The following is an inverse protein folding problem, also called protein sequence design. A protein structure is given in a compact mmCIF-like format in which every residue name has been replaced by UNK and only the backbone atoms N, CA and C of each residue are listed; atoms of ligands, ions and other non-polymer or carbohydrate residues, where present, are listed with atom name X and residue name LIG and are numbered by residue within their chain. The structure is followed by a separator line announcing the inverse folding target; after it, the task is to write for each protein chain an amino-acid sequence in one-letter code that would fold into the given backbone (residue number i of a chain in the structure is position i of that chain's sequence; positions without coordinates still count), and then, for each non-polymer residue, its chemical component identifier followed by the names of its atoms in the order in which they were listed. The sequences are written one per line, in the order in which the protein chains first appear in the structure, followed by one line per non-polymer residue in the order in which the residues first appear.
data_IF_713706821464
#
_entry.id   IF_713706821464
#
_cell.length_a   1.000
_cell.length_b   1.000
_cell.length_c   1.000
_cell.angle_alpha   90.00
_cell.angle_beta   90.00
_cell.angle_gamma   90.00
#
_symmetry.space_group_name_H-M   'P 1'
#
loop_
_entity.id
_entity.type
_entity.pdbx_description
1 polymer ?
#
# COMPACT_ATOMS: atom_id res chain seq x y z
N UNK A 1 2.72 -50.09 3.04
CA UNK A 1 1.68 -49.41 2.34
C UNK A 1 1.24 -48.23 3.31
N UNK A 2 1.67 -46.84 3.24
CA UNK A 2 1.09 -46.01 2.21
C UNK A 2 0.08 -44.95 2.68
N UNK A 3 -0.17 -44.18 2.52
CA UNK A 3 0.28 -42.95 2.19
C UNK A 3 0.01 -41.37 3.17
N UNK A 4 1.28 -40.89 3.33
CA UNK A 4 0.63 -39.58 4.38
C UNK A 4 1.01 -38.68 2.95
N UNK A 5 -0.36 -37.82 3.54
CA UNK A 5 -1.10 -36.73 2.56
C UNK A 5 -0.45 -35.36 3.01
N UNK A 6 0.37 -34.32 2.66
CA UNK A 6 0.60 -33.08 2.56
C UNK A 6 -0.14 -31.95 2.91
N UNK A 7 -0.35 -31.05 3.70
CA UNK A 7 -1.07 -30.20 3.83
C UNK A 7 -0.88 -28.82 2.57
N UNK A 8 -1.47 -28.76 1.50
CA UNK A 8 -1.94 -27.73 0.81
C UNK A 8 -2.20 -26.61 1.38
N UNK A 9 -1.62 -25.84 1.89
CA UNK A 9 -1.94 -24.39 2.34
C UNK A 9 -1.51 -23.42 1.33
N UNK A 10 -2.21 -22.56 0.48
CA UNK A 10 -1.19 -21.61 -0.03
C UNK A 10 -2.15 -20.57 -0.80
N UNK A 11 -3.97 -21.16 -1.04
CA UNK A 11 -4.60 -20.17 -1.26
C UNK A 11 -5.61 -19.34 -0.21
N UNK A 12 -5.52 -19.98 1.04
CA UNK A 12 -6.32 -19.17 1.91
C UNK A 12 -5.34 -17.66 2.68
N UNK A 13 -3.73 -17.90 2.42
CA UNK A 13 -3.08 -16.69 2.64
C UNK A 13 -2.74 -15.57 2.23
N UNK A 14 -2.65 -16.20 0.89
CA UNK A 14 -2.82 -14.89 -0.20
C UNK A 14 -3.97 -14.05 -0.09
N UNK A 15 -5.38 -14.63 -0.01
CA UNK A 15 -6.68 -14.53 0.20
C UNK A 15 -6.82 -12.98 1.16
N UNK A 16 -6.62 -13.64 2.27
CA UNK A 16 -6.17 -12.47 3.21
C UNK A 16 -5.63 -11.99 3.72
N UNK A 17 -4.60 -12.14 3.36
CA UNK A 17 -2.88 -10.94 3.08
C UNK A 17 -3.62 -10.13 1.89
N UNK A 18 -4.03 -9.97 0.59
CA UNK A 18 -4.36 -9.13 -0.02
C UNK A 18 -5.70 -8.48 0.35
N UNK A 19 -6.47 -8.60 1.19
CA UNK A 19 -7.88 -8.08 1.90
C UNK A 19 -7.16 -7.14 3.09
N UNK A 20 -6.40 -7.65 3.43
CA UNK A 20 -5.61 -6.55 4.63
C UNK A 20 -4.40 -6.12 3.92
N UNK A 21 -3.68 -5.52 3.14
CA UNK A 21 -2.96 -5.17 2.03
C UNK A 21 -4.02 -3.85 1.63
N UNK A 22 -4.99 -3.78 1.22
CA UNK A 22 -6.10 -3.21 0.51
C UNK A 22 -6.50 -2.17 1.71
N UNK A 23 -7.17 -2.69 2.70
CA UNK A 23 -7.66 -2.39 3.69
C UNK A 23 -6.49 -1.12 4.49
N UNK A 24 -5.14 -1.86 4.77
CA UNK A 24 -4.34 -0.89 5.37
C UNK A 24 -3.71 0.15 4.30
N UNK A 25 -3.75 0.04 3.20
CA UNK A 25 -3.48 0.83 1.61
C UNK A 25 -4.59 2.02 1.75
N UNK A 26 -5.95 2.00 2.10
CA UNK A 26 -7.09 2.49 2.36
C UNK A 26 -7.01 3.41 3.71
N UNK A 27 -6.31 2.80 4.68
CA UNK A 27 -6.41 3.26 5.79
C UNK A 27 -5.15 4.44 5.78
N UNK A 28 -4.11 3.90 5.28
CA UNK A 28 -3.11 5.32 4.85
C UNK A 28 -3.37 6.25 4.06
N UNK A 29 -4.13 6.05 2.72
CA UNK A 29 -4.34 6.93 2.19
C UNK A 29 -5.36 7.98 3.01
N UNK A 30 -6.14 7.19 3.33
CA UNK A 30 -7.33 8.11 4.78
C UNK A 30 -6.52 9.23 5.58
N UNK A 31 -5.51 8.84 5.77
CA UNK A 31 -4.42 9.80 7.26
C UNK A 31 -3.87 10.78 6.21
N UNK A 32 -3.08 10.61 5.08
CA UNK A 32 -2.57 11.38 4.18
C UNK A 32 -2.94 12.16 3.65
N UNK A 33 -4.52 12.07 2.87
CA UNK A 33 -4.82 12.79 2.56
C UNK A 33 -6.67 13.04 2.22
N UNK A 34 -7.28 12.06 3.53
CA UNK A 34 -8.60 11.65 3.40
C UNK A 34 -9.01 10.94 1.87
N UNK A 35 -7.82 10.11 1.09
CA UNK A 35 -8.15 9.56 0.35
C UNK A 35 -8.15 10.35 -1.22
N UNK A 36 -7.73 11.28 -1.44
CA UNK A 36 -8.58 12.04 -2.97
C UNK A 36 -6.99 12.04 -3.57
N UNK A 37 -7.25 11.51 -4.78
CA UNK A 37 -5.93 11.61 -5.51
C UNK A 37 -6.11 13.04 -6.68
N UNK A 38 -6.37 13.98 -5.45
CA UNK A 38 -6.16 15.54 -5.68
C UNK A 38 -5.63 16.77 -5.14
N UNK A 39 -5.77 15.48 -3.59
CA UNK A 39 -5.36 16.52 -2.68
C UNK A 39 -3.67 17.10 -2.86
N UNK A 40 -3.46 18.34 -2.62
CA UNK A 40 -2.09 18.92 -2.69
C UNK A 40 -1.86 19.80 -1.48
N UNK A 41 -0.80 19.60 -1.55
CA UNK A 41 -0.01 20.53 -0.40
C UNK A 41 1.29 21.54 -1.10
N UNK A 42 1.02 21.71 -2.42
CA UNK A 42 2.20 22.14 -3.07
C UNK A 42 3.54 21.78 -3.33
N UNK A 43 3.72 20.46 -2.88
CA UNK A 43 5.13 19.58 -2.92
C UNK A 43 4.66 18.14 -2.81
N UNK A 44 3.32 17.92 -2.18
CA UNK A 44 3.01 16.11 -2.52
C UNK A 44 1.54 16.16 -2.92
N UNK A 45 1.73 15.47 -3.67
CA UNK A 45 0.42 15.37 -4.60
C UNK A 45 -0.36 13.97 -4.35
N UNK A 46 -1.79 14.34 -4.55
CA UNK A 46 -2.80 12.95 -4.82
C UNK A 46 -2.89 12.16 -3.50
N UNK A 47 -3.43 11.44 -3.57
CA UNK A 47 -3.40 10.15 -2.68
C UNK A 47 -2.98 9.77 -1.52
N UNK A 48 -1.49 9.39 -2.08
CA UNK A 48 -0.03 8.91 -1.24
C UNK A 48 0.32 10.16 -0.80
N UNK A 49 0.27 11.51 -1.13
CA UNK A 49 1.25 12.51 -1.02
C UNK A 49 2.34 12.48 -1.56
N UNK A 50 2.86 11.89 -2.80
CA UNK A 50 3.98 11.29 -3.94
C UNK A 50 4.44 13.32 -3.86
N UNK A 51 5.80 12.95 -4.11
CA UNK A 51 6.17 13.84 -5.05
C UNK A 51 6.06 13.92 -6.57
N UNK A 52 6.67 14.98 -7.15
CA UNK A 52 6.20 15.26 -8.47
C UNK A 52 7.49 14.47 -9.43
N UNK A 53 8.26 13.86 -8.61
CA UNK A 53 9.31 12.90 -9.37
C UNK A 53 9.14 11.78 -9.23
N UNK A 54 8.04 11.69 -8.07
CA UNK A 54 7.85 10.02 -7.78
C UNK A 54 6.73 9.59 -9.46
N UNK A 55 5.96 10.56 -9.54
CA UNK A 55 4.90 10.97 -10.68
C UNK A 55 5.25 11.27 -11.72
N UNK A 56 6.47 11.64 -12.04
CA UNK A 56 6.91 11.58 -13.52
C UNK A 56 5.87 12.34 -14.26
N UNK A 57 5.44 13.95 -13.78
CA UNK A 57 4.51 14.14 -14.51
C UNK A 57 2.99 13.78 -14.70
N UNK A 58 2.92 12.36 -14.12
CA UNK A 58 1.62 11.49 -14.56
C UNK A 58 1.11 11.58 -13.14
N UNK A 59 -0.21 12.33 -13.10
CA UNK A 59 -1.04 12.79 -11.91
C UNK A 59 -2.20 11.64 -11.80
N UNK A 60 -2.55 10.89 -12.89
CA UNK A 60 -3.63 9.78 -13.00
C UNK A 60 -3.38 8.71 -11.57
N UNK A 61 -4.63 8.62 -11.11
CA UNK A 61 -5.14 7.40 -10.12
C UNK A 61 -3.91 6.05 -10.56
N UNK A 62 -3.98 5.96 -11.74
CA UNK A 62 -3.57 4.93 -12.06
C UNK A 62 -2.24 4.76 -12.20
N UNK A 63 -1.34 5.87 -12.10
CA UNK A 63 -0.03 6.00 -11.49
C UNK A 63 0.27 5.93 -10.32
N UNK A 64 -0.75 7.25 -9.67
CA UNK A 64 -0.59 6.85 -7.99
C UNK A 64 -0.39 6.10 -7.40
N UNK A 65 -1.21 5.07 -7.95
CA UNK A 65 -1.38 3.64 -7.36
C UNK A 65 -0.35 2.81 -7.75
N UNK A 66 0.26 3.16 -8.56
CA UNK A 66 1.67 1.56 -9.12
C UNK A 66 2.61 2.94 -8.17
N UNK A 67 2.96 3.91 -8.50
CA UNK A 67 4.18 4.51 -7.59
C UNK A 67 4.49 4.21 -6.02
N UNK A 68 3.33 4.29 -5.55
CA UNK A 68 2.46 3.91 -4.27
C UNK A 68 3.04 2.89 -3.77
N UNK A 69 2.93 2.14 -4.67
CA UNK A 69 2.47 0.21 -4.39
C UNK A 69 4.13 -0.27 -4.67
N UNK A 70 4.64 0.70 -5.57
CA UNK A 70 6.21 0.03 -5.68
C UNK A 70 7.41 0.61 -4.47
N UNK A 71 7.00 1.84 -4.06
CA UNK A 71 7.36 3.00 -3.20
C UNK A 71 7.33 2.20 -1.53
N UNK A 72 5.87 1.22 -1.28
CA UNK A 72 5.77 0.90 0.01
C UNK A 72 6.05 -0.78 -0.09
N UNK A 73 6.47 -1.31 -1.01
CA UNK A 73 6.88 -2.54 -1.66
C UNK A 73 8.66 -2.51 -1.14
N UNK A 74 9.11 -1.26 -1.66
CA UNK A 74 10.22 -1.17 -1.80
C UNK A 74 10.69 -0.89 -0.39
N UNK A 75 9.95 0.04 0.88
CA UNK A 75 10.40 0.20 1.70
C UNK A 75 9.70 -0.50 3.14
N UNK A 76 8.52 -0.80 3.11
CA UNK A 76 7.96 -1.83 3.81
C UNK A 76 7.82 -3.29 4.19
N UNK A 77 8.19 -3.05 2.63
CA UNK A 77 7.96 -4.77 1.79
C UNK A 77 6.12 -4.98 1.71
N UNK A 78 5.25 -4.20 2.33
CA UNK A 78 3.89 -4.74 2.37
C UNK A 78 3.12 -2.98 2.92
N UNK A 79 1.78 -2.79 2.38
CA UNK A 79 0.72 -1.74 3.23
C UNK A 79 0.58 -2.21 4.62
N UNK A 80 0.34 -2.92 4.96
CA UNK A 80 0.19 -3.87 6.25
C UNK A 80 1.74 -3.41 7.11
N UNK A 81 2.64 -3.65 6.70
CA UNK A 81 3.75 -3.17 7.40
C UNK A 81 3.70 -1.77 7.56
N UNK A 82 3.85 -1.28 6.14
CA UNK A 82 3.62 0.09 6.52
C UNK A 82 2.68 1.28 7.52
N UNK A 83 1.42 0.04 7.45
CA UNK A 83 0.36 0.87 8.14
C UNK A 83 0.89 0.52 9.76
N UNK A 84 1.42 -0.86 10.43
CA UNK A 84 1.98 -1.06 11.76
C UNK A 84 3.30 0.21 11.48
N UNK A 85 4.10 0.41 10.75
CA UNK A 85 5.61 1.59 10.71
C UNK A 85 4.30 2.64 11.46
N UNK A 86 3.84 3.20 10.34
CA UNK A 86 2.87 4.44 10.88
C UNK A 86 1.92 4.43 12.42
N UNK A 87 1.33 3.57 13.13
CA UNK A 87 1.17 3.34 14.08
C UNK A 87 2.20 3.72 15.11
N UNK A 88 3.02 2.74 14.93
CA UNK A 88 4.37 2.74 16.01
C UNK A 88 5.03 4.34 15.88
N UNK A 89 5.50 5.09 14.72
CA UNK A 89 6.18 6.14 14.55
C UNK A 89 5.18 7.39 14.36
N UNK A 90 4.15 7.38 14.32
CA UNK A 90 3.51 8.38 14.08
C UNK A 90 3.63 9.37 12.27
N UNK A 91 4.58 8.76 11.79
CA UNK A 91 4.52 8.98 10.56
C UNK A 91 5.19 8.39 8.92
N UNK A 92 4.66 8.58 8.10
CA UNK A 92 4.65 7.78 6.52
C UNK A 92 5.99 8.37 6.27
#
# INVERSE_FOLDING_TARGET
DETVSAPVVSETVVSTVSGSEAEAKEWIAQKESGGSYTATNGRYIGRYQLTDSYLNGDYSAENQERVADAYVAGRYGSWTAAKNFWLNNGWY
#
